data_IF_904858083081
#
_entry.id   IF_904858083081
#
_cell.length_a   1.000
_cell.length_b   1.000
_cell.length_c   1.000
_cell.angle_alpha   90.00
_cell.angle_beta   90.00
_cell.angle_gamma   90.00
#
_symmetry.space_group_name_H-M   'P 1'
#
loop_
_entity.id
_entity.type
_entity.pdbx_description
1 polymer ?
#
# COMPACT_ATOMS: atom_id res chain seq x y z
N UNK A 1 -1.32 57.45 38.46
CA UNK A 1 -1.60 55.49 38.79
C UNK A 1 -2.53 55.15 39.03
N UNK A 2 -1.98 54.10 38.04
CA UNK A 2 -3.11 53.16 37.37
C UNK A 2 -2.10 52.62 36.28
N UNK A 3 -1.51 51.19 36.99
CA UNK A 3 -0.86 50.18 36.06
C UNK A 3 -1.80 49.03 36.13
N UNK A 4 -3.04 48.91 35.53
CA UNK A 4 -3.94 47.56 34.79
C UNK A 4 -2.86 46.47 34.64
N UNK A 5 -2.70 45.42 35.67
CA UNK A 5 -1.92 43.95 35.52
C UNK A 5 -3.34 43.83 33.96
N UNK A 6 -2.36 43.15 33.15
CA UNK A 6 -2.77 42.15 32.15
C UNK A 6 -2.21 40.81 32.76
N UNK A 7 -3.78 40.06 33.42
CA UNK A 7 -3.67 38.85 33.95
C UNK A 7 -3.65 38.32 32.44
N UNK A 8 -2.72 37.39 31.98
CA UNK A 8 -2.60 36.32 30.87
C UNK A 8 -3.23 35.63 31.38
N UNK A 9 -4.58 35.11 30.18
CA UNK A 9 -5.56 34.35 30.27
C UNK A 9 -4.93 33.47 29.34
N UNK A 10 -4.30 32.18 30.40
CA UNK A 10 -4.48 30.66 29.62
C UNK A 10 -5.33 30.16 29.51
N UNK A 11 -5.69 30.04 28.79
CA UNK A 11 -7.44 29.25 27.85
C UNK A 11 -7.21 27.91 28.57
N UNK A 12 -7.06 26.60 28.92
CA UNK A 12 -7.10 25.37 28.86
C UNK A 12 -7.72 24.83 27.97
N UNK A 13 -8.92 25.14 27.29
CA UNK A 13 -9.76 24.37 26.56
C UNK A 13 -9.10 24.15 24.69
N UNK A 14 -7.42 25.08 24.66
CA UNK A 14 -7.29 24.96 23.55
C UNK A 14 -6.05 24.11 23.49
N UNK A 15 -5.44 23.39 24.34
CA UNK A 15 -3.75 22.80 24.65
C UNK A 15 -5.21 21.64 24.40
N UNK A 16 -6.19 21.15 24.79
CA UNK A 16 -6.93 19.76 24.73
C UNK A 16 -7.17 20.04 23.13
N UNK A 17 -8.08 21.03 22.16
CA UNK A 17 -8.48 20.57 20.96
C UNK A 17 -7.07 20.59 20.05
N UNK A 18 -5.72 20.56 20.23
CA UNK A 18 -4.85 20.71 19.71
C UNK A 18 -4.54 19.20 19.44
N UNK A 19 -4.26 18.84 20.77
CA UNK A 19 -4.02 17.38 21.20
C UNK A 19 -4.80 16.28 20.06
N UNK A 20 -5.96 16.38 20.38
CA UNK A 20 -6.97 15.80 19.60
C UNK A 20 -6.97 15.74 18.22
N UNK A 21 -6.67 16.69 17.33
CA UNK A 21 -6.87 17.25 16.15
C UNK A 21 -5.38 16.14 15.61
N UNK A 22 -4.57 16.63 16.26
CA UNK A 22 -2.97 15.93 16.05
C UNK A 22 -3.34 14.30 16.19
N UNK A 23 -4.00 13.42 17.04
CA UNK A 23 -3.97 11.76 17.07
C UNK A 23 -4.82 11.19 16.20
N UNK A 24 -5.83 12.22 15.36
CA UNK A 24 -7.33 11.89 14.36
C UNK A 24 -6.09 11.85 12.61
N UNK A 25 -5.72 12.79 12.52
CA UNK A 25 -4.33 12.50 11.60
C UNK A 25 -3.48 11.76 11.36
N UNK A 26 -2.84 11.62 12.77
CA UNK A 26 -2.01 10.38 12.60
C UNK A 26 -2.84 9.00 12.80
N UNK A 27 -3.65 8.73 13.19
CA UNK A 27 -4.81 7.15 12.79
C UNK A 27 -4.68 7.47 11.86
N UNK A 28 -5.45 8.18 10.92
CA UNK A 28 -5.87 8.53 9.62
C UNK A 28 -5.15 7.95 8.55
N UNK A 29 -2.81 8.56 9.16
CA UNK A 29 -2.15 8.10 8.57
C UNK A 29 -1.45 6.66 8.29
N UNK A 30 -1.48 6.19 9.72
CA UNK A 30 -1.19 5.02 10.47
C UNK A 30 -2.18 3.61 9.30
N UNK A 31 -3.77 4.16 9.71
CA UNK A 31 -5.18 3.50 8.82
C UNK A 31 -4.77 3.42 7.08
N UNK A 32 -4.20 4.30 6.27
CA UNK A 32 -3.69 4.34 5.30
C UNK A 32 -2.20 3.78 5.05
N UNK A 33 -0.98 3.50 5.62
CA UNK A 33 -0.06 2.89 5.58
C UNK A 33 -0.47 1.57 5.70
N UNK A 34 -1.51 0.85 6.67
CA UNK A 34 -2.33 -0.55 6.47
C UNK A 34 -3.01 -1.06 5.91
N UNK A 35 -3.80 0.10 4.54
CA UNK A 35 -4.36 0.01 3.54
C UNK A 35 -3.02 -0.69 2.60
N UNK A 36 -2.50 0.87 2.34
CA UNK A 36 -1.51 -0.09 1.25
C UNK A 36 -0.62 -1.39 1.51
N UNK A 37 -0.54 -1.56 3.10
CA UNK A 37 0.06 -3.29 3.23
C UNK A 37 -0.59 -4.17 2.33
N UNK A 38 -1.81 -3.72 2.91
CA UNK A 38 -3.03 -5.06 2.40
C UNK A 38 -3.23 -4.91 0.78
N UNK A 39 -2.97 -4.21 0.10
CA UNK A 39 -3.40 -3.85 -1.36
C UNK A 39 -2.08 -3.98 -2.06
N UNK A 40 -0.38 -3.94 -1.60
CA UNK A 40 0.89 -5.30 -1.98
C UNK A 40 0.31 -6.39 -2.31
N UNK A 41 0.47 -6.88 -0.56
CA UNK A 41 -0.27 -8.12 -0.97
C UNK A 41 -1.40 -9.11 -1.94
N UNK A 42 -2.52 -8.36 -1.33
CA UNK A 42 -3.41 -8.68 -2.61
C UNK A 42 -2.73 -8.34 -3.91
N UNK A 43 -2.15 -7.06 -4.58
CA UNK A 43 -1.88 -7.22 -6.04
C UNK A 43 -1.10 -8.61 -6.40
N UNK A 44 0.01 -9.19 -5.48
CA UNK A 44 0.88 -10.33 -5.90
C UNK A 44 -0.25 -11.41 -5.32
N UNK A 45 -1.30 -11.52 -4.67
CA UNK A 45 -2.32 -12.97 -4.99
C UNK A 45 -2.69 -12.81 -6.02
N UNK A 46 -3.04 -11.50 -6.62
CA UNK A 46 -3.93 -11.52 -7.86
C UNK A 46 -2.87 -11.71 -9.49
N UNK A 47 -2.03 -11.67 -9.18
CA UNK A 47 -0.71 -11.60 -9.96
C UNK A 47 -0.50 -13.24 -9.85
N UNK A 48 -0.39 -13.87 -8.73
CA UNK A 48 -0.38 -15.71 -8.81
C UNK A 48 -1.35 -16.61 -9.35
N UNK A 49 -2.79 -15.86 -8.97
CA UNK A 49 -3.59 -16.52 -9.58
C UNK A 49 -3.36 -16.44 -11.07
N UNK A 50 -3.60 -15.54 -11.58
CA UNK A 50 -2.94 -14.99 -13.09
C UNK A 50 -2.39 -15.77 -14.18
N UNK A 51 -1.53 -16.32 -13.00
CA UNK A 51 -0.06 -16.98 -13.47
C UNK A 51 -0.62 -18.42 -13.48
N UNK A 52 -1.35 -18.48 -12.39
CA UNK A 52 -1.48 -20.12 -12.27
C UNK A 52 -2.69 -21.03 -13.59
N UNK A 53 -3.23 -19.89 -13.67
CA UNK A 53 -4.65 -20.28 -14.55
C UNK A 53 -3.54 -19.82 -16.06
N UNK A 54 -3.07 -19.41 -16.18
CA UNK A 54 -2.16 -19.82 -17.61
C UNK A 54 -1.59 -20.37 -17.77
N UNK A 55 -0.91 -21.30 -16.26
CA UNK A 55 -0.16 -22.88 -16.12
C UNK A 55 -0.93 -23.89 -16.83
N UNK A 56 -2.24 -23.57 -15.93
CA UNK A 56 -3.62 -24.54 -15.85
C UNK A 56 -3.83 -24.73 -17.20
N UNK A 57 -4.44 -23.55 -18.02
CA UNK A 57 -4.86 -23.57 -19.72
C UNK A 57 -3.67 -24.31 -20.62
N UNK A 58 -2.46 -23.75 -20.05
CA UNK A 58 -1.06 -24.47 -20.71
C UNK A 58 -1.41 -26.00 -21.04
N UNK A 59 -1.31 -26.53 -19.33
CA UNK A 59 -1.52 -27.70 -19.69
C UNK A 59 -2.45 -28.28 -20.43
N UNK A 60 -4.13 -28.24 -19.91
CA UNK A 60 -5.12 -28.10 -20.76
C UNK A 60 -4.67 -28.62 -22.34
N UNK A 61 -4.36 -27.08 -22.22
CA UNK A 61 -3.58 -27.81 -24.27
C UNK A 61 -2.98 -28.65 -24.59
N UNK A 62 -1.52 -28.88 -23.83
CA UNK A 62 -0.64 -29.67 -24.02
C UNK A 62 -1.24 -31.24 -23.72
N UNK A 63 -2.48 -31.71 -22.73
CA UNK A 63 -2.84 -32.75 -22.82
C UNK A 63 -3.54 -32.79 -23.94
N UNK A 64 -4.67 -31.75 -24.42
CA UNK A 64 -5.30 -31.92 -25.56
C UNK A 64 -4.65 -32.53 -26.53
N UNK A 65 -3.19 -32.07 -26.88
CA UNK A 65 -2.70 -32.05 -28.12
C UNK A 65 -1.87 -33.34 -28.31
N UNK A 66 -1.31 -33.97 -27.49
CA UNK A 66 -0.99 -35.22 -26.75
C UNK A 66 -1.68 -36.71 -26.76
N UNK A 67 -3.17 -36.57 -26.34
CA UNK A 67 -4.18 -37.18 -26.41
C UNK A 67 -5.17 -37.19 -27.86
N UNK A 68 -5.15 -36.27 -28.67
CA UNK A 68 -5.67 -36.21 -29.63
C UNK A 68 -4.75 -35.66 -31.36
N UNK A 69 -3.98 -37.05 -31.56
CA UNK A 69 -2.67 -36.92 -31.96
C UNK A 69 -3.23 -36.86 -33.53
N UNK A 70 -2.36 -36.23 -34.53
CA UNK A 70 -3.25 -36.19 -36.00
C UNK A 70 -3.80 -37.20 -36.65
N UNK A 71 -4.56 -37.38 -37.10
CA UNK A 71 -5.52 -38.80 -37.64
C UNK A 71 -5.17 -38.62 -39.04
N UNK A 72 -4.95 -37.69 -39.75
CA UNK A 72 -4.67 -37.55 -41.10
C UNK A 72 -3.57 -36.09 -41.05
N UNK A 73 -2.19 -36.62 -41.32
CA UNK A 73 -1.09 -35.20 -41.68
C UNK A 73 -1.58 -34.62 -42.78
N UNK A 74 -2.21 -35.03 -43.80
CA UNK A 74 -2.64 -34.36 -45.19
C UNK A 74 -3.52 -33.39 -45.21
N UNK A 75 -4.21 -33.29 -43.68
CA UNK A 75 -5.63 -32.69 -43.60
C UNK A 75 -4.94 -31.36 -43.03
N UNK A 76 -5.35 -29.96 -43.83
CA UNK A 76 -4.83 -28.83 -43.88
C UNK A 76 -5.45 -28.12 -42.31
N UNK A 77 -6.86 -28.67 -42.18
CA UNK A 77 -7.87 -28.14 -40.75
C UNK A 77 -7.14 -28.49 -40.02
N UNK A 78 -7.20 -29.89 -39.49
CA UNK A 78 -6.63 -30.63 -38.20
C UNK A 78 -4.49 -29.79 -38.04
N UNK A 79 -3.90 -29.71 -39.21
CA UNK A 79 -2.99 -29.29 -39.00
C UNK A 79 -3.03 -27.57 -38.32
N UNK A 80 -3.72 -26.88 -39.13
CA UNK A 80 -4.09 -25.51 -38.83
C UNK A 80 -4.58 -25.59 -37.56
N UNK A 81 -5.96 -25.99 -36.99
CA UNK A 81 -6.19 -26.16 -35.70
C UNK A 81 -5.23 -26.18 -34.56
N UNK A 82 -4.32 -27.37 -34.92
CA UNK A 82 -3.21 -27.65 -33.78
C UNK A 82 -1.70 -26.25 -33.54
N UNK A 83 -1.70 -25.60 -35.31
CA UNK A 83 -1.09 -24.46 -34.81
C UNK A 83 -1.59 -23.64 -34.27
N UNK A 84 -2.82 -23.34 -34.18
CA UNK A 84 -3.69 -22.37 -33.89
C UNK A 84 -3.82 -22.55 -32.24
N UNK A 85 -3.84 -23.70 -31.21
CA UNK A 85 -3.29 -24.01 -30.26
C UNK A 85 -2.23 -23.70 -30.07
N UNK A 86 -1.42 -24.24 -30.17
CA UNK A 86 0.40 -23.87 -29.78
C UNK A 86 0.22 -22.30 -30.40
N UNK A 87 -0.39 -21.26 -31.27
CA UNK A 87 0.17 -19.74 -31.01
C UNK A 87 -0.57 -19.52 -29.86
N UNK A 88 -1.81 -19.88 -29.22
CA UNK A 88 -2.73 -19.85 -27.86
C UNK A 88 -1.44 -20.14 -26.93
N UNK A 89 -1.03 -20.91 -27.00
CA UNK A 89 0.38 -21.19 -25.79
C UNK A 89 1.03 -20.23 -25.74
N UNK A 90 1.25 -19.52 -26.38
CA UNK A 90 2.72 -18.47 -26.97
C UNK A 90 1.89 -17.36 -26.71
N UNK A 91 0.86 -16.93 -27.02
CA UNK A 91 -0.06 -15.52 -26.29
C UNK A 91 -0.44 -15.69 -24.89
N UNK A 92 -1.06 -16.79 -24.02
CA UNK A 92 -1.00 -17.49 -22.85
C UNK A 92 0.28 -17.12 -22.43
N UNK A 93 1.84 -17.24 -22.74
CA UNK A 93 2.94 -17.09 -21.87
C UNK A 93 3.29 -15.41 -22.25
N UNK A 94 2.93 -14.58 -22.96
CA UNK A 94 3.13 -13.85 -23.25
C UNK A 94 2.01 -12.35 -22.48
N UNK A 95 0.61 -12.94 -21.94
CA UNK A 95 -0.41 -12.51 -21.23
C UNK A 95 0.78 -12.62 -20.11
N UNK A 96 0.99 -13.69 -19.40
CA UNK A 96 1.87 -13.80 -18.20
C UNK A 96 2.66 -12.90 -17.96
N UNK A 97 3.64 -12.92 -18.63
CA UNK A 97 4.96 -11.82 -19.01
C UNK A 97 4.41 -10.52 -18.90
N UNK A 98 3.67 -10.32 -19.60
CA UNK A 98 2.99 -8.81 -19.16
C UNK A 98 2.28 -8.18 -18.08
N UNK A 99 1.94 -9.30 -17.43
CA UNK A 99 1.28 -9.86 -16.32
C UNK A 99 1.98 -9.12 -15.00
N UNK A 100 3.36 -10.40 -14.83
CA UNK A 100 4.36 -9.94 -14.00
C UNK A 100 5.10 -8.76 -13.52
N UNK A 101 5.56 -7.99 -15.29
CA UNK A 101 5.63 -6.59 -15.08
C UNK A 101 5.16 -6.11 -14.73
N UNK A 102 3.49 -5.24 -14.77
CA UNK A 102 2.44 -5.14 -15.07
C UNK A 102 2.39 -5.21 -13.05
N UNK A 103 2.15 -5.87 -12.58
CA UNK A 103 2.87 -6.70 -11.30
C UNK A 103 4.11 -5.62 -10.25
N UNK A 104 4.91 -6.40 -10.97
CA UNK A 104 6.61 -5.32 -10.37
C UNK A 104 6.26 -4.14 -10.43
N UNK A 105 5.58 -3.29 -11.52
CA UNK A 105 5.82 -2.01 -11.49
C UNK A 105 4.57 -1.35 -10.37
N UNK A 106 3.32 -1.82 -10.64
CA UNK A 106 2.66 -1.56 -9.45
C UNK A 106 2.92 -2.10 -7.84
N UNK A 107 3.73 -3.22 -7.43
CA UNK A 107 3.95 -3.25 -6.22
C UNK A 107 5.21 -2.23 -5.88
N UNK A 108 6.13 -1.68 -7.00
CA UNK A 108 6.84 -0.82 -7.11
C UNK A 108 6.50 0.58 -6.76
N UNK A 109 5.10 1.30 -7.22
CA UNK A 109 4.78 2.29 -6.91
C UNK A 109 3.78 1.90 -5.64
N UNK A 110 3.24 1.18 -5.10
CA UNK A 110 2.42 1.10 -3.78
C UNK A 110 3.98 0.78 -2.25
N UNK A 111 4.95 0.22 -2.52
CA UNK A 111 5.73 0.19 -1.93
C UNK A 111 6.74 1.75 -1.68
N UNK A 112 6.65 3.09 -2.82
CA UNK A 112 7.22 3.74 -2.98
C UNK A 112 6.10 4.81 -2.27
N UNK A 113 4.68 4.12 -2.28
CA UNK A 113 3.95 5.57 -1.47
C UNK A 113 4.03 4.66 0.34
N UNK A 114 3.98 3.82 0.53
CA UNK A 114 4.59 2.99 1.65
C UNK A 114 5.20 3.61 2.28
N UNK A 115 6.66 3.65 1.71
CA UNK A 115 7.93 4.55 2.26
C UNK A 115 7.20 5.89 2.59
N UNK A 116 6.73 6.72 1.98
CA UNK A 116 6.73 8.18 1.64
C UNK A 116 5.85 8.14 2.89
N UNK A 117 4.32 7.50 3.01
CA UNK A 117 3.24 7.43 4.16
C UNK A 117 4.09 7.46 5.78
N UNK A 118 4.82 6.33 5.54
CA UNK A 118 5.68 6.11 6.79
C UNK A 118 6.65 7.52 7.39
N UNK A 119 7.69 7.97 6.32
CA UNK A 119 8.26 8.99 6.31
C UNK A 119 7.15 10.22 6.78
N UNK A 120 6.57 10.38 6.56
CA UNK A 120 5.41 11.14 6.49
C UNK A 120 4.86 11.05 8.41
N UNK A 121 4.28 10.00 9.07
CA UNK A 121 4.01 9.48 10.08
C UNK A 121 5.09 9.51 11.18
N UNK A 122 6.19 9.36 10.60
CA UNK A 122 7.47 8.97 11.60
C UNK A 122 7.98 10.71 11.63
N UNK A 123 7.76 11.47 10.71
CA UNK A 123 7.98 13.67 11.26
C UNK A 123 6.63 13.62 11.71
N UNK A 124 5.70 13.47 11.66
CA UNK A 124 4.28 13.83 12.80
C UNK A 124 4.50 13.41 14.02
N UNK A 125 4.70 12.38 14.43
CA UNK A 125 5.27 11.63 15.45
C UNK A 125 5.89 12.41 16.13
N UNK A 126 7.44 12.36 15.59
CA UNK A 126 8.46 13.44 15.80
C UNK A 126 7.83 14.75 16.77
N UNK A 127 6.90 15.68 15.82
CA UNK A 127 6.86 16.65 15.84
C UNK A 127 5.71 16.73 17.40
N UNK A 128 5.20 15.90 17.32
CA UNK A 128 3.98 15.66 18.04
C UNK A 128 4.43 15.16 19.56
N UNK A 129 5.73 14.63 19.80
CA UNK A 129 6.55 14.57 21.05
C UNK A 129 7.50 15.66 21.18
N UNK A 130 7.59 16.92 20.37
CA UNK A 130 8.32 17.72 21.15
C UNK A 130 7.54 18.70 21.56
N UNK A 131 6.11 18.97 20.68
CA UNK A 131 5.48 19.66 21.61
C UNK A 131 4.66 19.18 22.87
N UNK A 132 4.46 17.71 23.22
CA UNK A 132 3.96 17.55 24.28
C UNK A 132 5.48 17.70 25.40
N UNK A 133 6.32 17.59 24.58
CA UNK A 133 7.84 17.95 25.64
C UNK A 133 7.93 19.53 26.54
N UNK A 134 7.26 20.28 25.59
CA UNK A 134 7.31 21.65 25.70
C UNK A 134 6.40 21.99 26.86
N UNK A 135 5.04 21.45 26.10
CA UNK A 135 3.96 21.54 27.57
C UNK A 135 3.99 21.22 28.39
N UNK A 136 4.46 20.23 28.60
CA UNK A 136 5.03 19.27 29.89
C UNK A 136 6.33 20.46 30.66
N UNK A 137 6.96 20.65 29.95
CA UNK A 137 8.44 21.30 30.06
C UNK A 137 7.61 23.17 31.02
N UNK A 138 6.87 23.40 30.41
CA UNK A 138 5.71 24.94 30.69
C UNK A 138 4.94 24.40 31.96
N UNK A 139 4.63 23.45 31.80
CA UNK A 139 3.77 23.03 33.68
C UNK A 139 4.98 22.63 34.87
N UNK A 140 6.00 22.60 34.76
CA UNK A 140 6.44 22.87 35.67
C UNK A 140 7.41 23.81 35.98
N UNK A 141 7.65 24.54 35.51
CA UNK A 141 8.07 25.63 36.10
C UNK A 141 7.10 27.07 36.40
N UNK A 142 6.07 26.47 36.26
CA UNK A 142 4.91 27.40 37.13
C UNK A 142 4.68 26.48 38.26
N UNK A 143 5.23 25.57 38.72
CA UNK A 143 4.53 24.91 39.81
C UNK A 143 6.28 25.18 41.03
N UNK A 144 7.12 25.40 40.14
CA UNK A 144 8.13 25.71 41.30
C UNK A 144 8.53 27.43 41.87
N UNK A 145 7.55 28.35 41.33
CA UNK A 145 7.52 29.74 41.55
C UNK A 145 6.83 30.43 42.50
N UNK A 146 6.11 28.89 43.23
CA UNK A 146 5.12 29.85 44.45
C UNK A 146 5.42 29.18 45.75
N UNK A 147 6.82 29.56 45.95
CA UNK A 147 6.66 29.15 47.62
C UNK A 147 7.81 29.65 47.63
N UNK A 148 7.66 31.21 48.20
CA UNK A 148 8.13 31.93 49.30
C UNK A 148 7.89 32.65 49.92
#
# INVERSE_FOLDING_TARGET
MVMTDLQEVKNPETAVAVEDIGKEKVEALQDSIQELGVMVKEREALSNEVIDDGERINMEITNFLEENKIKNPEDPVEVQERSALRRKKVEICELQLNEKINCWRDIALLKKELRDKEKELSERESRLNMLNGILESDGENVMKGGIE
#
